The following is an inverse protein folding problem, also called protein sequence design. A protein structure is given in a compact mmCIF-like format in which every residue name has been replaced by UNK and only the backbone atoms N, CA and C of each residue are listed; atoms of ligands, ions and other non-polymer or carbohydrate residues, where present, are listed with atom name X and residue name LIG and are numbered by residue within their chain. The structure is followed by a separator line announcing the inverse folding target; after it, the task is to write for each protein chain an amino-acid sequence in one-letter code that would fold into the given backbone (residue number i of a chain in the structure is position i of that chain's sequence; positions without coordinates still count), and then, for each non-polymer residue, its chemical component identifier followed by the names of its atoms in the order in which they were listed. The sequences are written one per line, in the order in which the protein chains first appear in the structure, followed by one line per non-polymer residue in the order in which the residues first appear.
data_IF_449063416636
#
_entry.id   IF_449063416636
#
_cell.length_a   1.000
_cell.length_b   1.000
_cell.length_c   1.000
_cell.angle_alpha   90.00
_cell.angle_beta   90.00
_cell.angle_gamma   90.00
#
_symmetry.space_group_name_H-M   'P 1'
#
loop_
_entity.id
_entity.type
_entity.pdbx_description
1 polymer ?
#
# COMPACT_ATOMS: atom_id res chain seq x y z
N UNK A 1 9.50 -7.94 26.94
CA UNK A 1 8.27 -8.83 27.51
C UNK A 1 7.50 -9.32 26.05
N UNK A 2 6.92 -10.40 26.43
CA UNK A 2 6.06 -11.27 25.38
C UNK A 2 4.54 -10.32 25.08
N UNK A 3 3.99 -10.58 23.89
CA UNK A 3 2.79 -9.21 23.44
C UNK A 3 1.82 -10.57 23.49
N UNK A 4 1.11 -10.56 24.73
CA UNK A 4 0.24 -11.61 24.87
C UNK A 4 -1.59 -11.25 24.08
N UNK A 5 -1.85 -9.56 24.39
CA UNK A 5 -2.92 -8.79 23.72
C UNK A 5 -2.71 -9.20 21.77
N UNK A 6 -3.79 -9.99 21.60
CA UNK A 6 -3.64 -9.72 19.76
C UNK A 6 -3.23 -8.18 19.15
N UNK A 7 -2.73 -8.41 18.34
CA UNK A 7 -2.36 -7.08 17.31
C UNK A 7 -3.60 -7.27 15.97
N UNK A 8 -4.25 -5.66 16.25
CA UNK A 8 -5.22 -5.64 14.71
C UNK A 8 -4.44 -5.40 13.75
N UNK A 9 -5.08 -5.82 13.02
CA UNK A 9 -4.42 -5.24 11.05
C UNK A 9 -5.79 -5.86 10.52
N UNK A 10 -5.81 -4.41 9.58
CA UNK A 10 -7.22 -4.72 8.63
C UNK A 10 -6.50 -4.34 7.26
N UNK A 11 -7.31 -4.62 6.06
CA UNK A 11 -6.47 -4.42 5.37
C UNK A 11 -5.97 -5.98 4.54
N UNK A 12 -5.94 -6.93 5.84
CA UNK A 12 -4.83 -8.29 5.59
C UNK A 12 -5.87 -9.47 4.50
N UNK A 13 -6.81 -9.07 3.62
CA UNK A 13 -7.30 -9.82 2.57
C UNK A 13 -7.42 -8.79 1.37
N UNK A 14 -6.89 -7.43 1.12
CA UNK A 14 -6.73 -6.23 0.33
C UNK A 14 -6.28 -6.86 -0.95
N UNK A 15 -6.40 -6.84 -2.31
CA UNK A 15 -6.08 -7.40 -3.49
C UNK A 15 -4.55 -6.11 -3.60
N UNK A 16 -5.00 -5.09 -3.69
CA UNK A 16 -4.09 -3.94 -4.02
C UNK A 16 -2.73 -3.64 -2.74
N UNK A 17 -1.79 -3.83 -3.61
CA UNK A 17 -0.39 -3.82 -2.50
C UNK A 17 0.02 -4.84 -1.41
N UNK A 18 -0.91 -5.47 -1.09
CA UNK A 18 -0.78 -6.59 -0.07
C UNK A 18 -0.12 -6.38 1.45
N UNK A 19 0.12 -4.89 1.93
CA UNK A 19 1.01 -4.77 2.92
C UNK A 19 0.25 -5.63 4.15
N UNK A 20 -1.06 -5.22 4.19
CA UNK A 20 -1.79 -5.84 5.57
C UNK A 20 -2.01 -7.26 5.64
N UNK A 21 -1.53 -8.23 4.43
CA UNK A 21 -1.23 -9.45 4.45
C UNK A 21 0.06 -9.83 4.83
N UNK A 22 0.92 -8.73 4.69
CA UNK A 22 2.92 -9.27 4.48
C UNK A 22 3.16 -8.67 6.07
N UNK A 23 1.86 -7.86 6.82
CA UNK A 23 2.29 -7.82 8.20
C UNK A 23 1.99 -8.90 8.75
N UNK A 24 0.86 -9.71 9.23
CA UNK A 24 0.34 -10.41 9.82
C UNK A 24 1.28 -11.74 9.48
N UNK A 25 1.85 -11.78 8.08
CA UNK A 25 2.90 -12.62 8.10
C UNK A 25 4.35 -12.63 9.16
N UNK A 26 4.65 -11.52 8.83
CA UNK A 26 5.98 -11.14 9.29
C UNK A 26 5.58 -11.35 10.95
N UNK A 27 3.73 -10.72 11.73
CA UNK A 27 4.14 -10.93 13.16
C UNK A 27 3.84 -12.13 13.38
N UNK A 28 3.41 -12.71 12.86
CA UNK A 28 3.26 -14.45 13.15
C UNK A 28 4.47 -14.86 12.95
N UNK A 29 5.32 -14.85 11.87
CA UNK A 29 6.78 -15.33 12.22
C UNK A 29 7.66 -14.81 13.03
N UNK A 30 6.94 -14.13 13.61
CA UNK A 30 7.78 -13.30 15.45
C UNK A 30 6.63 -14.00 16.48
N UNK A 31 5.80 -14.95 16.46
CA UNK A 31 5.59 -15.47 17.17
C UNK A 31 4.50 -14.67 17.86
N UNK A 32 3.91 -13.31 17.70
CA UNK A 32 2.83 -12.19 17.89
C UNK A 32 1.85 -12.35 17.49
N UNK A 33 0.36 -12.58 18.32
CA UNK A 33 -0.59 -12.87 18.08
C UNK A 33 -1.49 -11.54 17.38
N UNK A 34 -1.83 -11.94 16.41
CA UNK A 34 -2.53 -10.96 15.37
C UNK A 34 -4.00 -11.57 15.03
N UNK A 35 -5.14 -10.54 15.52
CA UNK A 35 -6.15 -10.68 14.68
C UNK A 35 -6.57 -9.30 13.25
N UNK A 36 -6.83 -10.21 12.20
CA UNK A 36 -7.23 -9.93 11.36
C UNK A 36 -8.51 -9.44 10.80
N UNK A 37 -9.29 -7.93 10.78
CA UNK A 37 -10.63 -7.49 10.09
C UNK A 37 -10.33 -7.77 8.50
N UNK A 38 -11.21 -8.72 8.14
CA UNK A 38 -11.94 -8.70 7.22
C UNK A 38 -12.81 -8.56 6.52
N UNK A 39 -13.52 -7.65 5.41
CA UNK A 39 -14.59 -7.46 5.03
C UNK A 39 -16.01 -8.93 4.76
N UNK A 40 -14.96 -9.54 4.15
CA UNK A 40 -15.78 -10.86 3.76
C UNK A 40 -15.32 -11.67 3.90
N UNK A 41 -15.79 -13.32 4.28
CA UNK A 41 -15.32 -14.61 4.08
C UNK A 41 -14.74 -14.94 2.88
N UNK A 42 -13.78 -15.30 2.21
CA UNK A 42 -13.28 -15.88 1.38
C UNK A 42 -12.55 -16.63 1.35
N UNK A 43 -11.49 -17.48 -0.11
CA UNK A 43 -10.37 -17.97 -0.48
C UNK A 43 -9.08 -17.83 0.85
N UNK A 44 -9.13 -15.85 0.91
CA UNK A 44 -7.85 -15.25 1.27
C UNK A 44 -7.60 -15.19 2.69
N UNK A 45 -9.11 -15.53 3.56
CA UNK A 45 -9.77 -15.59 4.65
C UNK A 45 -9.10 -16.98 5.18
N UNK A 46 -9.11 -18.06 4.46
CA UNK A 46 -8.65 -19.26 4.84
C UNK A 46 -6.89 -19.22 4.70
N UNK A 47 -6.86 -18.76 3.99
CA UNK A 47 -4.85 -18.37 4.40
C UNK A 47 -4.65 -18.12 5.48
N UNK A 48 -5.21 -16.72 5.79
CA UNK A 48 -5.14 -15.67 7.37
C UNK A 48 -4.99 -16.95 8.07
N UNK A 49 -6.03 -17.66 8.46
CA UNK A 49 -6.30 -18.55 9.36
C UNK A 49 -4.78 -19.66 9.01
N UNK A 50 -4.87 -20.17 8.50
CA UNK A 50 -3.37 -21.21 8.23
C UNK A 50 -1.88 -20.94 8.97
N UNK A 51 -1.93 -19.38 8.99
CA UNK A 51 -0.66 -19.06 9.37
C UNK A 51 -1.18 -18.71 10.63
N UNK A 52 -1.90 -19.01 11.16
CA UNK A 52 -2.71 -18.96 12.84
C UNK A 52 -3.17 -17.26 13.17
N UNK A 53 -3.82 -16.68 12.38
CA UNK A 53 -4.72 -15.14 12.61
C UNK A 53 -5.55 -15.45 13.12
N UNK A 54 -6.13 -14.94 14.38
CA UNK A 54 -7.23 -14.92 14.33
C UNK A 54 -8.37 -14.13 12.75
N UNK A 55 -9.10 -14.47 13.05
CA UNK A 55 -9.85 -13.81 11.86
C UNK A 55 -11.58 -13.33 11.89
N UNK A 56 -11.83 -12.09 12.45
CA UNK A 56 -12.77 -11.08 12.93
C UNK A 56 -13.60 -10.58 11.11
N UNK A 57 -15.17 -11.11 10.87
CA UNK A 57 -15.52 -10.43 10.19
C UNK A 57 -16.29 -9.44 10.26
N UNK A 58 -15.81 -8.22 9.57
CA UNK A 58 -16.65 -6.66 9.57
C UNK A 58 -16.12 -6.12 8.69
N UNK A 59 -17.26 -4.70 9.25
CA UNK A 59 -17.14 -3.54 8.09
C UNK A 59 -16.35 -2.45 9.22
N UNK A 60 -15.59 -1.85 8.28
CA UNK A 60 -14.53 -0.95 8.88
C UNK A 60 -15.55 0.36 8.91
N UNK A 61 -16.77 0.54 8.44
CA UNK A 61 -17.37 2.28 8.47
C UNK A 61 -18.77 1.67 9.88
N UNK A 62 -18.38 0.35 10.05
CA UNK A 62 -19.34 0.06 11.36
C UNK A 62 -18.79 0.56 12.65
N UNK A 63 -19.11 0.97 13.66
CA UNK A 63 -18.04 1.16 14.81
C UNK A 63 -18.40 0.04 15.80
N UNK A 64 -19.79 -0.91 15.86
CA UNK A 64 -20.00 -2.14 16.19
C UNK A 64 -19.07 -2.98 15.97
N UNK A 65 -18.62 -3.11 14.64
CA UNK A 65 -17.89 -4.36 13.78
C UNK A 65 -16.52 -3.82 14.26
N UNK A 66 -15.84 -2.49 13.90
CA UNK A 66 -14.12 -2.54 14.69
C UNK A 66 -14.02 -2.34 16.38
N UNK A 67 -15.39 -2.28 17.30
CA UNK A 67 -15.20 -2.63 18.28
C UNK A 67 -15.18 -3.79 19.00
N UNK A 68 -15.66 -4.73 17.95
CA UNK A 68 -16.06 -5.93 18.12
C UNK A 68 -14.24 -6.56 17.84
N UNK A 69 -13.85 -6.31 16.98
CA UNK A 69 -12.02 -6.55 16.23
C UNK A 69 -11.36 -6.10 17.11
N UNK A 70 -11.60 -4.45 17.74
CA UNK A 70 -10.48 -4.33 18.28
C UNK A 70 -10.57 -4.57 19.97
N UNK A 71 -11.22 -5.22 20.33
CA UNK A 71 -11.49 -5.61 21.99
C UNK A 71 -10.58 -6.59 22.70
N UNK A 72 -10.22 -6.11 23.31
CA UNK A 72 -8.54 -6.09 23.95
C UNK A 72 -7.59 -6.49 22.81
N UNK A 73 -7.41 -5.57 21.91
CA UNK A 73 -6.32 -5.23 21.11
C UNK A 73 -5.72 -3.75 21.63
N UNK A 74 -4.45 -3.86 21.88
CA UNK A 74 -3.77 -2.45 22.44
C UNK A 74 -2.68 -1.80 21.06
N UNK A 75 -2.63 -2.42 20.07
CA UNK A 75 -1.83 -1.97 18.87
C UNK A 75 -2.86 -2.19 17.45
N UNK A 76 -2.71 -1.29 16.64
CA UNK A 76 -3.26 -1.66 15.61
C UNK A 76 -2.87 -0.96 14.34
N UNK A 77 -2.70 -2.10 13.18
CA UNK A 77 -2.11 -1.49 12.15
C UNK A 77 -3.51 -1.27 11.38
N UNK A 78 -4.12 0.03 11.07
CA UNK A 78 -4.97 0.61 10.13
C UNK A 78 -4.27 0.72 8.49
N UNK A 79 -5.09 0.06 7.25
CA UNK A 79 -4.97 -0.37 6.36
C UNK A 79 -5.83 -0.36 5.57
N UNK A 80 -6.60 0.01 4.01
CA UNK A 80 -7.29 0.22 3.68
C UNK A 80 -7.46 0.38 2.01
N UNK A 81 -7.81 -0.57 0.86
CA UNK A 81 -7.49 -0.49 -0.06
C UNK A 81 -8.24 1.09 -0.47
N UNK A 82 -8.15 1.71 -1.84
CA UNK A 82 -8.73 2.85 -2.49
C UNK A 82 -10.28 2.62 -2.14
N UNK A 83 -11.07 3.19 -1.82
CA UNK A 83 -12.02 3.35 -1.92
C UNK A 83 -13.20 4.34 -1.25
N UNK A 84 -14.14 4.47 -1.74
CA UNK A 84 -14.96 5.46 -1.39
C UNK A 84 -15.37 5.90 -0.11
N UNK A 85 -15.59 5.27 0.93
CA UNK A 85 -15.63 5.56 2.46
C UNK A 85 -14.68 5.68 3.65
N UNK A 86 -13.29 5.51 2.62
CA UNK A 86 -12.18 5.92 2.99
C UNK A 86 -11.95 6.44 4.55
N UNK A 87 -12.68 7.95 4.05
CA UNK A 87 -12.39 8.75 5.20
C UNK A 87 -13.40 8.34 6.59
N UNK A 88 -14.47 7.87 5.78
CA UNK A 88 -15.71 7.23 7.23
C UNK A 88 -15.06 6.27 7.91
N UNK A 89 -14.29 5.12 7.87
CA UNK A 89 -13.14 4.01 8.37
C UNK A 89 -12.33 4.53 8.45
N UNK A 90 -11.57 5.51 8.19
CA UNK A 90 -10.67 5.82 9.14
C UNK A 90 -11.32 6.96 10.58
N UNK A 91 -12.38 7.85 10.25
CA UNK A 91 -13.00 8.47 11.45
C UNK A 91 -13.40 7.55 12.46
N UNK A 92 -14.23 5.82 12.11
CA UNK A 92 -14.79 5.17 13.00
C UNK A 92 -13.78 4.50 13.42
N UNK A 93 -13.28 4.08 12.72
CA UNK A 93 -11.80 3.41 13.60
C UNK A 93 -10.91 4.19 14.57
N UNK A 94 -10.60 5.28 14.38
CA UNK A 94 -10.16 6.49 15.10
C UNK A 94 -11.18 6.83 16.58
N UNK A 95 -12.21 6.95 16.19
CA UNK A 95 -13.38 6.94 17.27
C UNK A 95 -13.66 5.82 18.11
N UNK A 96 -13.53 4.78 17.64
CA UNK A 96 -13.61 3.22 18.84
C UNK A 96 -12.39 3.52 19.54
N UNK A 97 -10.99 3.21 18.60
CA UNK A 97 -10.25 3.47 19.89
C UNK A 97 -10.17 4.49 20.54
N UNK A 98 -10.36 5.46 20.56
CA UNK A 98 -10.36 6.89 21.59
C UNK A 98 -11.09 6.13 22.70
N UNK A 99 -12.51 5.75 22.10
CA UNK A 99 -13.33 5.38 23.37
C UNK A 99 -12.77 3.91 24.45
N UNK A 100 -12.08 2.83 23.32
CA UNK A 100 -11.43 2.12 24.05
C UNK A 100 -10.59 2.36 25.27
N UNK A 101 -9.49 3.31 24.30
CA UNK A 101 -8.64 4.17 26.02
C UNK A 101 -7.28 3.78 26.01
N UNK A 102 -6.98 2.33 25.70
CA UNK A 102 -5.98 1.81 26.10
C UNK A 102 -5.07 1.27 24.98
N UNK A 103 -4.93 1.59 24.21
CA UNK A 103 -4.13 1.85 22.67
C UNK A 103 -2.16 2.17 23.11
N UNK A 104 -1.71 1.33 22.98
CA UNK A 104 -0.30 1.48 22.71
C UNK A 104 0.18 2.47 21.27
N UNK A 105 -0.55 1.96 19.98
CA UNK A 105 0.13 2.29 19.23
C UNK A 105 -1.03 2.17 17.86
N UNK A 106 -1.49 3.61 17.17
CA UNK A 106 -2.18 3.38 15.86
C UNK A 106 -1.23 3.72 14.52
N UNK A 107 -0.87 2.56 13.86
CA UNK A 107 0.12 2.41 12.46
C UNK A 107 -1.01 2.60 11.13
N UNK A 108 -1.04 3.37 11.28
CA UNK A 108 -1.93 4.44 9.50
C UNK A 108 -1.12 4.09 8.80
N UNK A 109 -0.97 3.60 7.58
CA UNK A 109 -0.94 3.59 6.24
C UNK A 109 -1.02 4.39 5.43
N UNK A 110 -0.62 5.79 5.14
CA UNK A 110 -0.57 6.74 4.48
C UNK A 110 -0.28 7.02 2.76
N UNK A 111 -0.26 7.52 2.29
CA UNK A 111 0.85 7.72 1.24
C UNK A 111 2.10 9.22 0.81
N UNK A 112 3.02 8.58 0.35
CA UNK A 112 3.67 10.14 -0.10
C UNK A 112 2.82 11.48 -0.54
N UNK A 113 2.06 11.32 -1.75
CA UNK A 113 1.37 12.95 -1.90
C UNK A 113 1.02 13.59 -1.24
N UNK A 114 0.59 13.36 0.27
CA UNK A 114 0.30 14.07 1.43
C UNK A 114 1.11 15.09 2.11
N UNK A 115 2.43 13.96 1.97
CA UNK A 115 3.53 15.26 2.41
C UNK A 115 3.28 16.82 1.80
N UNK A 116 2.81 16.83 0.03
CA UNK A 116 3.05 17.79 -0.57
C UNK A 116 1.59 18.12 -0.59
N UNK A 117 0.77 18.05 0.35
CA UNK A 117 -0.83 18.91 0.30
C UNK A 117 -1.01 19.74 1.27
N UNK A 118 -1.60 20.88 0.99
CA UNK A 118 -1.95 21.67 2.11
C UNK A 118 -3.49 22.47 2.12
N UNK A 119 -4.20 22.95 2.92
CA UNK A 119 -5.40 23.46 2.50
C UNK A 119 -5.64 24.26 1.54
N UNK A 120 -4.84 24.58 0.93
CA UNK A 120 -4.76 25.31 -0.10
C UNK A 120 -4.21 24.62 -1.79
N UNK A 121 -3.11 23.42 -1.35
CA UNK A 121 -3.21 22.69 -2.66
C UNK A 121 -3.35 21.37 -2.11
N UNK A 122 -4.51 21.06 -2.79
CA UNK A 122 -4.46 19.33 -2.91
C UNK A 122 -4.50 18.67 -4.13
N UNK A 123 -4.53 17.71 -4.25
CA UNK A 123 -4.50 16.78 -5.50
C UNK A 123 -6.28 16.30 -6.32
N UNK A 124 -6.17 16.34 -7.40
CA UNK A 124 -7.35 15.64 -8.17
C UNK A 124 -8.23 14.43 -7.55
N UNK A 125 -7.60 13.46 -7.32
CA UNK A 125 -7.62 12.31 -6.63
C UNK A 125 -8.54 12.35 -5.26
N UNK A 126 -9.82 11.99 -5.19
CA UNK A 126 -10.61 12.03 -3.97
C UNK A 126 -10.03 11.04 -2.93
N UNK A 127 -9.12 10.29 -3.32
CA UNK A 127 -7.86 9.19 -2.46
C UNK A 127 -7.20 9.66 -1.63
N UNK A 128 -6.38 10.61 -2.21
CA UNK A 128 -5.26 11.51 -2.09
C UNK A 128 -5.76 12.28 -1.02
N UNK A 129 -6.68 13.01 -1.07
CA UNK A 129 -7.63 13.81 -0.01
C UNK A 129 -8.07 13.26 0.94
N UNK A 130 -8.74 12.18 0.71
CA UNK A 130 -9.51 11.49 2.01
C UNK A 130 -8.28 10.84 2.86
N UNK A 131 -7.14 10.41 2.13
CA UNK A 131 -5.83 10.41 3.23
C UNK A 131 -4.94 11.00 4.30
N UNK A 132 -5.50 13.04 3.30
CA UNK A 132 -4.81 14.27 3.60
C UNK A 132 -5.59 14.14 4.74
N UNK A 133 -7.17 14.06 4.53
CA UNK A 133 -7.99 14.59 5.65
C UNK A 133 -8.43 13.18 7.37
N UNK A 134 -7.98 12.38 6.70
CA UNK A 134 -7.80 10.70 7.57
C UNK A 134 -6.58 11.33 8.34
N UNK A 135 -5.12 11.59 7.91
CA UNK A 135 -4.26 12.26 9.15
C UNK A 135 -4.79 13.21 9.80
N UNK A 136 -5.12 14.34 9.22
CA UNK A 136 -5.56 15.66 10.15
C UNK A 136 -6.95 15.00 11.16
N UNK A 137 -7.51 13.76 11.53
CA UNK A 137 -8.41 13.35 12.03
C UNK A 137 -7.62 12.63 12.72
N UNK A 138 -6.80 11.68 12.77
CA UNK A 138 -5.73 10.71 13.55
C UNK A 138 -5.22 11.89 14.14
N UNK A 139 -4.55 12.86 13.88
CA UNK A 139 -3.52 14.01 14.60
C UNK A 139 -4.47 14.29 15.77
N UNK A 140 -5.46 15.16 15.46
CA UNK A 140 -6.60 15.75 16.46
C UNK A 140 -7.04 14.47 17.16
N UNK A 141 -6.92 13.52 17.10
CA UNK A 141 -7.45 12.01 17.78
C UNK A 141 -7.48 11.78 19.69
N UNK A 142 -5.98 12.38 19.48
CA UNK A 142 -5.14 11.96 20.67
C UNK A 142 -4.59 10.38 20.85
N UNK A 143 -4.52 9.83 20.06
CA UNK A 143 -4.27 8.47 19.90
C UNK A 143 -2.95 8.73 19.58
N UNK A 144 -1.96 7.30 20.30
CA UNK A 144 -0.46 7.18 19.80
C UNK A 144 -0.15 6.63 18.80
N UNK A 145 -0.47 7.95 17.48
CA UNK A 145 -0.44 7.86 15.86
C UNK A 145 1.17 7.52 15.38
N UNK A 146 1.43 6.79 14.54
CA UNK A 146 2.26 6.57 13.84
C UNK A 146 2.03 6.40 12.42
N UNK A 147 2.00 7.42 11.54
CA UNK A 147 1.57 7.51 9.96
C UNK A 147 3.18 6.63 9.35
N UNK A 148 2.93 5.80 8.26
CA UNK A 148 3.95 5.37 7.41
C UNK A 148 3.37 5.98 5.91
N UNK A 149 3.90 6.54 5.43
CA UNK A 149 3.82 7.23 3.93
C UNK A 149 4.50 6.53 2.66
N UNK A 150 3.83 5.78 2.60
CA UNK A 150 4.68 5.13 1.71
C UNK A 150 4.56 6.49 -0.19
N UNK A 151 5.40 5.71 -0.75
CA UNK A 151 5.37 6.00 -2.29
C UNK A 151 4.47 4.87 -3.06
N UNK A 152 4.70 4.76 -4.15
CA UNK A 152 4.06 3.75 -4.80
C UNK A 152 4.43 2.81 -4.71
N UNK A 153 3.82 1.70 -5.26
CA UNK A 153 4.66 0.12 -4.71
C UNK A 153 5.04 -0.54 -5.72
N UNK A 154 5.93 -1.04 -5.84
CA UNK A 154 6.70 -2.52 -7.16
C UNK A 154 4.82 -3.49 -7.52
N UNK A 155 4.24 -3.77 -6.27
CA UNK A 155 3.48 -4.52 -6.53
C UNK A 155 1.60 -3.47 -6.86
N UNK A 156 1.81 -2.40 -6.98
CA UNK A 156 1.03 -1.19 -7.90
C UNK A 156 0.67 -2.02 -9.61
N UNK A 157 -0.32 -1.71 -9.84
CA UNK A 157 -0.88 -1.96 -11.37
C UNK A 157 0.05 -1.59 -12.56
N UNK A 158 0.92 -0.02 -12.06
CA UNK A 158 1.77 0.24 -12.98
C UNK A 158 2.80 -1.18 -13.79
N UNK A 159 3.16 -1.42 -12.19
CA UNK A 159 4.37 -2.15 -12.37
C UNK A 159 4.35 -3.95 -12.43
N UNK A 160 3.13 -3.88 -11.67
CA UNK A 160 2.78 -5.94 -11.39
C UNK A 160 2.22 -6.28 -12.40
N UNK A 161 1.33 -4.95 -12.99
CA UNK A 161 0.09 -5.64 -14.18
C UNK A 161 0.59 -4.64 -15.09
N UNK A 162 0.44 -3.77 -15.67
CA UNK A 162 0.57 -3.08 -17.30
C UNK A 162 1.47 -2.87 -17.31
N UNK A 163 3.04 -2.44 -16.42
CA UNK A 163 3.98 -2.79 -17.13
C UNK A 163 4.66 -4.40 -17.88
N UNK A 164 3.84 -5.39 -16.54
CA UNK A 164 4.50 -6.49 -16.77
C UNK A 164 3.74 -6.97 -18.01
N UNK A 165 2.08 -7.10 -18.05
CA UNK A 165 1.72 -6.98 -19.44
C UNK A 165 2.53 -6.95 -21.06
N UNK A 166 3.14 -5.54 -20.90
CA UNK A 166 3.97 -4.82 -21.79
C UNK A 166 5.06 -5.31 -21.85
N UNK A 167 5.59 -5.82 -20.77
CA UNK A 167 7.06 -6.57 -21.01
C UNK A 167 6.85 -8.07 -21.45
N UNK A 168 5.60 -8.35 -21.29
CA UNK A 168 6.02 -9.68 -21.98
C UNK A 168 5.00 -9.99 -22.71
N UNK A 169 4.92 -9.33 -23.69
CA UNK A 169 4.25 -9.19 -24.68
C UNK A 169 5.58 -8.46 -25.89
N UNK A 170 6.21 -7.55 -25.27
CA UNK A 170 6.84 -6.59 -26.38
C UNK A 170 8.55 -6.32 -26.31
N UNK A 171 8.33 -6.58 -24.67
CA UNK A 171 9.84 -6.38 -23.95
C UNK A 171 9.35 -4.44 -23.80
N UNK A 172 8.99 -4.05 -23.67
CA UNK A 172 8.62 -2.40 -23.16
C UNK A 172 7.70 -2.56 -21.91
N UNK A 173 7.80 -1.07 -21.23
CA UNK A 173 7.52 -0.62 -20.41
C UNK A 173 6.63 0.62 -20.77
N UNK A 174 5.15 0.49 -20.65
CA UNK A 174 3.93 1.64 -21.52
C UNK A 174 3.20 2.20 -20.13
N UNK A 175 3.84 3.77 -20.18
CA UNK A 175 2.90 3.97 -19.13
C UNK A 175 3.35 5.68 -19.12
N UNK A 176 2.40 6.62 -19.11
CA UNK A 176 2.64 8.12 -19.01
C UNK A 176 3.27 8.94 -18.45
N UNK A 177 4.23 8.27 -17.74
CA UNK A 177 5.01 9.11 -16.84
C UNK A 177 5.95 10.25 -17.22
N UNK A 178 5.68 10.29 -18.84
CA UNK A 178 7.21 11.62 -19.43
C UNK A 178 8.23 11.14 -18.73
N UNK A 179 9.15 12.66 -18.34
CA UNK A 179 10.58 12.51 -17.77
C UNK A 179 10.80 12.32 -16.13
N UNK A 180 9.61 11.90 -15.74
CA UNK A 180 9.24 12.12 -14.12
C UNK A 180 9.76 10.71 -13.57
N UNK A 181 10.41 11.24 -12.68
CA UNK A 181 11.50 9.95 -11.49
C UNK A 181 10.50 9.87 -10.14
N UNK A 182 10.62 8.51 -10.54
CA UNK A 182 10.03 7.58 -8.98
C UNK A 182 10.66 7.03 -7.99
N UNK A 183 10.41 6.48 -7.09
CA UNK A 183 11.31 5.73 -6.22
C UNK A 183 10.40 4.28 -5.78
N UNK A 184 9.86 3.59 -6.58
CA UNK A 184 9.04 2.47 -5.80
C UNK A 184 9.49 1.39 -4.89
N UNK A 185 8.59 1.22 -3.95
CA UNK A 185 8.95 0.69 -2.46
C UNK A 185 8.19 -0.86 -2.67
N UNK A 186 8.75 -1.84 -2.55
CA UNK A 186 8.21 -3.08 -1.54
C UNK A 186 7.83 -3.23 -0.89
N UNK A 187 6.35 -4.37 -0.84
CA UNK A 187 5.33 -4.34 0.06
C UNK A 187 6.01 -4.81 1.56
N UNK A 188 6.69 -5.76 1.56
CA UNK A 188 7.91 -6.15 1.81
C UNK A 188 7.76 -5.19 3.07
N UNK A 189 9.06 -4.30 2.34
CA UNK A 189 9.82 -3.63 3.50
C UNK A 189 8.60 -2.34 3.88
N UNK A 190 7.79 -2.00 3.24
CA UNK A 190 6.96 -1.29 4.19
C UNK A 190 5.47 -2.19 5.48
N UNK A 191 6.21 -3.37 5.23
CA UNK A 191 5.36 -4.14 5.75
C UNK A 191 6.19 -4.52 7.17
N UNK A 192 7.74 -4.84 6.98
CA UNK A 192 8.98 -5.15 8.11
C UNK A 192 9.11 -3.22 8.98
N UNK A 193 8.75 -2.20 8.20
CA UNK A 193 8.93 -1.08 9.14
C UNK A 193 7.24 -0.68 9.87
N UNK A 194 6.12 -1.60 9.40
CA UNK A 194 4.92 -1.80 10.43
C UNK A 194 5.55 -2.60 11.22
N UNK A 195 5.69 -3.52 11.10
CA UNK A 195 5.78 -4.82 12.06
C UNK A 195 6.89 -4.16 13.23
N UNK A 196 8.07 -3.87 12.78
CA UNK A 196 9.28 -3.26 13.52
C UNK A 196 8.20 -2.04 14.60
N UNK A 197 7.55 -1.00 14.35
CA UNK A 197 6.75 -0.10 14.80
C UNK A 197 5.72 -0.59 15.77
N UNK A 198 5.23 -1.68 15.71
CA UNK A 198 4.19 -2.62 16.37
C UNK A 198 4.51 -3.50 17.35
N UNK A 199 5.83 -4.02 17.13
CA UNK A 199 6.38 -4.63 18.32
C UNK A 199 7.20 -3.58 19.24
N UNK A 200 7.58 -2.32 18.86
CA UNK A 200 8.67 -1.55 19.91
C UNK A 200 7.75 -0.51 19.89
N UNK A 201 6.47 0.27 19.95
CA UNK A 201 5.89 1.56 19.65
C UNK A 201 6.70 2.44 20.45
N UNK A 202 7.28 2.53 21.08
CA UNK A 202 7.61 3.33 22.13
C UNK A 202 8.38 4.38 21.59
N UNK A 203 9.77 4.11 20.88
CA UNK A 203 10.51 5.12 20.09
C UNK A 203 10.04 5.81 18.76
N UNK A 204 8.73 5.50 18.53
CA UNK A 204 8.03 5.27 17.32
C UNK A 204 6.81 6.38 17.34
N UNK A 205 6.62 6.85 18.77
CA UNK A 205 4.53 7.32 18.79
C UNK A 205 4.80 8.77 18.08
N UNK A 206 4.12 9.29 17.59
CA UNK A 206 3.91 10.63 16.51
C UNK A 206 4.92 10.84 15.58
N UNK A 207 5.34 9.71 15.35
CA UNK A 207 6.50 9.43 13.76
C UNK A 207 5.71 9.96 12.89
N UNK A 208 6.18 10.40 11.81
CA UNK A 208 6.02 10.09 10.18
C UNK A 208 7.04 9.70 9.31
N UNK A 209 7.03 8.10 8.76
CA UNK A 209 8.13 8.07 8.44
C UNK A 209 7.68 7.77 6.69
N UNK A 210 8.46 8.10 5.77
CA UNK A 210 8.36 8.53 4.44
C UNK A 210 9.09 7.34 3.68
N UNK A 211 8.21 6.25 3.14
CA UNK A 211 9.25 5.14 2.78
C UNK A 211 8.87 5.06 0.93
N UNK A 212 10.13 4.43 0.62
CA UNK A 212 10.67 4.79 -0.76
C UNK A 212 10.93 3.59 -1.00
N UNK A 213 11.74 2.81 -2.37
CA UNK A 213 12.76 2.35 -2.88
C UNK A 213 14.25 2.92 -2.86
N UNK A 214 15.16 2.16 -2.96
CA UNK A 214 16.53 3.24 -2.78
C UNK A 214 17.00 3.78 -3.42
N UNK A 215 16.17 4.50 -4.68
CA UNK A 215 16.63 5.22 -5.53
C UNK A 215 15.70 5.73 -5.98
N UNK A 216 15.87 6.93 -6.48
CA UNK A 216 14.36 7.80 -7.39
C UNK A 216 15.27 8.01 -8.65
N UNK A 217 14.25 7.54 -9.72
CA UNK A 217 14.97 7.37 -10.99
C UNK A 217 13.98 7.27 -12.07
N UNK A 218 14.16 8.05 -13.50
CA UNK A 218 13.16 8.10 -14.29
C UNK A 218 13.05 6.31 -14.74
N UNK A 219 11.82 6.47 -15.94
CA UNK A 219 11.31 5.10 -16.10
C UNK A 219 12.34 4.69 -17.37
N UNK A 220 13.21 5.25 -18.09
CA UNK A 220 14.61 4.45 -18.63
C UNK A 220 15.59 3.96 -17.94
N UNK A 221 16.02 4.54 -16.66
CA UNK A 221 16.78 3.83 -15.51
C UNK A 221 16.16 2.47 -14.96
N UNK A 222 14.64 2.47 -14.39
CA UNK A 222 14.18 1.84 -14.29
C UNK A 222 13.72 0.57 -15.31
N UNK A 223 13.51 1.05 -16.23
CA UNK A 223 13.41 0.03 -17.35
C UNK A 223 14.83 -0.95 -17.46
N UNK A 224 15.80 -0.36 -17.64
CA UNK A 224 16.87 -0.82 -17.24
C UNK A 224 17.62 -1.73 -16.26
N UNK A 225 17.06 -1.18 -14.88
CA UNK A 225 16.88 -2.61 -13.70
C UNK A 225 16.16 -3.96 -14.10
N UNK A 226 14.81 -3.84 -14.83
CA UNK A 226 14.46 -4.71 -15.45
C UNK A 226 14.97 -5.54 -16.68
N UNK A 227 15.63 -5.00 -17.42
CA UNK A 227 16.42 -5.35 -18.20
C UNK A 227 17.25 -6.46 -17.76
N UNK A 228 18.51 -6.18 -16.47
CA UNK A 228 19.53 -6.49 -15.74
C UNK A 228 18.76 -7.78 -15.57
N UNK A 229 18.07 -7.43 -14.56
CA UNK A 229 17.16 -8.32 -13.72
C UNK A 229 16.65 -9.86 -14.99
N UNK A 230 15.79 -9.57 -15.73
CA UNK A 230 15.36 -10.18 -16.65
C UNK A 230 16.43 -11.25 -18.02
N UNK A 231 17.53 -10.73 -17.66
CA UNK A 231 18.45 -10.52 -18.97
C UNK A 231 18.25 -10.77 -20.47
N UNK A 232 17.45 -9.77 -20.58
CA UNK A 232 16.50 -9.13 -21.89
C UNK A 232 16.29 -7.79 -22.31
N UNK A 233 16.56 -7.55 -23.11
CA UNK A 233 16.38 -5.71 -23.44
C UNK A 233 14.67 -5.23 -22.76
N UNK A 234 14.85 -4.55 -22.02
CA UNK A 234 12.87 -4.03 -21.88
C UNK A 234 13.71 -2.55 -22.07
N UNK A 235 12.62 -1.84 -22.46
CA UNK A 235 12.93 -0.66 -22.86
C UNK A 235 11.26 0.35 -22.12
N UNK A 236 11.83 1.46 -21.92
CA UNK A 236 10.39 2.86 -21.82
C UNK A 236 9.79 2.72 -23.04
N UNK A 237 8.94 3.51 -22.88
CA UNK A 237 7.81 3.96 -24.04
C UNK A 237 6.81 5.08 -23.86
N UNK A 238 7.13 6.20 -23.34
CA UNK A 238 6.26 7.40 -22.80
C UNK A 238 4.85 7.36 -23.51
N UNK A 239 3.50 6.69 -23.21
CA UNK A 239 2.79 7.20 -23.78
C UNK A 239 1.64 8.08 -23.46
N UNK A 240 1.30 9.11 -24.60
CA UNK A 240 0.20 10.25 -24.31
C UNK A 240 -0.65 9.46 -23.19
N UNK A 241 -1.12 10.17 -21.94
CA UNK A 241 -1.97 10.22 -20.86
C UNK A 241 -3.36 9.86 -21.61
N UNK A 242 -3.75 10.58 -22.60
CA UNK A 242 -5.22 10.26 -23.15
C UNK A 242 -5.01 8.40 -23.68
N UNK A 243 -4.22 7.93 -24.76
CA UNK A 243 -4.24 6.71 -24.74
C UNK A 243 -3.92 5.86 -24.04
N UNK A 244 -3.30 6.11 -23.20
CA UNK A 244 -2.90 5.06 -21.81
C UNK A 244 -4.15 5.35 -21.15
N UNK A 245 -4.93 6.08 -20.90
CA UNK A 245 -6.36 6.46 -20.41
C UNK A 245 -7.67 5.49 -20.99
N UNK A 246 -7.75 5.21 -22.44
CA UNK A 246 -8.44 4.93 -22.74
C UNK A 246 -8.19 3.09 -23.10
N UNK A 247 -6.74 2.89 -23.32
CA UNK A 247 -6.40 1.25 -23.12
C UNK A 247 -6.33 0.64 -22.21
N UNK A 248 -6.27 1.43 -20.87
CA UNK A 248 -5.61 0.44 -19.70
C UNK A 248 -7.27 1.07 -18.31
N UNK A 249 -7.27 2.71 -18.42
CA UNK A 249 -8.86 2.35 -17.37
C UNK A 249 -9.91 2.41 -17.97
N UNK A 250 -10.24 2.76 -19.13
CA UNK A 250 -11.93 2.30 -19.41
C UNK A 250 -12.36 0.93 -20.10
N UNK A 251 -11.07 0.49 -21.12
CA UNK A 251 -11.14 -1.05 -21.66
C UNK A 251 -11.44 -2.25 -20.03
N UNK A 252 -10.48 -1.67 -18.89
CA UNK A 252 -11.10 -2.48 -17.87
C UNK A 252 -11.84 -2.01 -16.71
N UNK A 253 -12.81 -1.47 -17.36
CA UNK A 253 -14.51 -1.14 -16.53
C UNK A 253 -13.76 -0.62 -14.99
N UNK A 254 -13.19 0.15 -14.52
CA UNK A 254 -12.98 0.28 -13.38
C UNK A 254 -13.62 1.50 -12.51
N UNK A 255 -13.93 0.75 -11.48
CA UNK A 255 -14.78 2.17 -10.48
C UNK A 255 -13.70 3.36 -10.90
N UNK A 256 -15.33 4.34 -11.40
CA UNK A 256 -14.78 5.64 -11.29
C UNK A 256 -13.82 6.71 -10.20
N UNK A 257 -14.11 6.47 -8.71
CA UNK A 257 -12.91 6.35 -8.03
C UNK A 257 -11.50 5.90 -7.99
N UNK A 258 -11.97 4.74 -8.73
CA UNK A 258 -10.49 3.83 -8.89
C UNK A 258 -10.13 4.69 -10.10
N UNK A 259 -10.23 4.80 -11.24
CA UNK A 259 -9.93 5.32 -12.49
C UNK A 259 -9.38 7.05 -12.12
N UNK A 260 -10.20 7.81 -11.68
CA UNK A 260 -9.28 8.95 -10.81
C UNK A 260 -8.37 9.17 -10.37
N UNK A 261 -8.17 8.13 -9.58
CA UNK A 261 -7.26 8.25 -8.49
C UNK A 261 -5.69 7.43 -9.28
N UNK A 262 -5.97 6.70 -10.13
CA UNK A 262 -4.93 5.86 -11.44
C UNK A 262 -4.41 7.22 -12.32
N UNK A 263 -5.39 7.84 -12.77
CA UNK A 263 -5.01 8.88 -13.69
C UNK A 263 -4.68 10.23 -12.79
N UNK A 264 -4.97 10.43 -11.62
CA UNK A 264 -4.02 12.12 -11.21
C UNK A 264 -2.80 10.97 -10.67
N UNK A 265 -2.54 9.54 -10.15
CA UNK A 265 -1.33 8.81 -9.47
C UNK A 265 -0.64 8.95 -11.36
N UNK A 266 -1.14 8.97 -12.44
CA UNK A 266 -0.25 9.27 -13.93
C UNK A 266 0.10 10.47 -13.89
N UNK A 267 -0.52 11.11 -13.61
CA UNK A 267 -0.39 12.95 -14.13
C UNK A 267 0.92 13.64 -12.94
N UNK A 268 0.83 12.68 -11.67
CA UNK A 268 1.46 13.29 -10.68
C UNK A 268 2.90 12.82 -11.01
N UNK A 269 3.51 11.42 -11.22
CA UNK A 269 4.47 10.97 -11.99
C UNK A 269 5.30 12.13 -12.75
N UNK A 270 4.44 12.09 -14.27
CA UNK A 270 4.75 13.13 -15.49
C UNK A 270 4.90 14.28 -15.19
N UNK A 271 4.75 15.04 -13.93
CA UNK A 271 4.93 16.17 -12.93
C UNK A 271 5.82 16.09 -11.85
N UNK A 272 6.84 14.94 -11.74
CA UNK A 272 7.98 14.72 -11.00
C UNK A 272 7.73 14.81 -9.72
N UNK A 273 6.20 14.52 -9.52
CA UNK A 273 5.63 14.79 -7.82
C UNK A 273 6.15 13.36 -7.07
N UNK A 274 6.61 12.06 -7.98
CA UNK A 274 7.04 11.06 -7.31
C UNK A 274 8.60 11.03 -6.67
N UNK A 275 9.26 11.98 -7.02
CA UNK A 275 10.69 12.25 -6.65
C UNK A 275 10.91 12.38 -5.53
N UNK A 276 11.01 11.21 -4.65
CA UNK A 276 11.46 11.44 -3.42
C UNK A 276 12.38 10.04 -3.30
N UNK A 277 13.23 10.52 -2.34
CA UNK A 277 14.13 9.67 -1.55
C UNK A 277 14.44 9.87 -0.53
N UNK A 278 14.23 8.48 0.73
CA UNK A 278 14.22 8.36 2.53
C UNK A 278 15.22 7.49 2.51
N UNK A 279 15.51 7.57 3.66
CA UNK A 279 16.36 6.15 4.31
C UNK A 279 15.40 5.50 5.42
N UNK A 280 14.36 6.04 5.49
CA UNK A 280 14.01 5.32 6.73
C UNK A 280 13.24 3.82 6.76
N UNK A 281 13.06 3.28 5.52
CA UNK A 281 13.18 1.88 5.76
C UNK A 281 14.65 1.03 5.81
N UNK A 282 15.96 1.41 5.93
CA UNK A 282 16.96 1.11 6.13
C UNK A 282 17.24 1.61 7.44
N UNK A 283 16.79 2.59 8.01
CA UNK A 283 16.68 3.36 9.37
C UNK A 283 15.70 2.30 10.50
N UNK A 284 14.68 1.93 10.02
CA UNK A 284 13.93 1.30 11.20
C UNK A 284 14.65 -0.43 11.06
N UNK A 285 14.78 -0.88 9.80
CA UNK A 285 14.70 -2.46 9.57
C UNK A 285 15.97 -2.84 9.89
N UNK A 286 17.40 -1.99 9.23
CA UNK A 286 18.62 -2.11 9.70
C UNK A 286 19.48 -2.61 8.13
N UNK A 287 18.45 -2.45 7.09
CA UNK A 287 18.71 -2.95 5.55
C UNK A 287 18.09 -2.18 4.86
N UNK A 288 18.66 -1.96 3.45
CA UNK A 288 18.48 -0.94 2.71
C UNK A 288 16.86 -1.67 2.12
N UNK A 289 16.32 -0.66 1.56
CA UNK A 289 14.89 -1.09 0.69
C UNK A 289 15.27 -1.58 -0.91
N UNK A 290 14.30 -2.74 -1.00
CA UNK A 290 14.34 -3.53 -2.05
C UNK A 290 13.99 -2.70 -3.53
N UNK A 291 15.49 -2.83 -3.99
CA UNK A 291 15.34 -2.18 -5.74
C UNK A 291 14.46 -2.81 -6.42
N UNK A 292 13.94 -1.77 -7.34
CA UNK A 292 13.47 -3.02 -8.34
C UNK A 292 14.09 -3.89 -9.00
N UNK A 293 15.31 -3.89 -9.59
CA UNK A 293 16.06 -5.21 -9.88
C UNK A 293 16.10 -6.37 -9.01
N UNK A 294 16.31 -6.07 -7.91
CA UNK A 294 15.64 -7.38 -6.83
C UNK A 294 14.95 -8.00 -7.13
N UNK A 295 13.46 -7.09 -6.74
CA UNK A 295 11.85 -7.45 -6.96
C UNK A 295 11.58 -8.32 -8.37
N UNK A 296 12.46 -7.78 -9.30
CA UNK A 296 12.09 -8.55 -10.77
C UNK A 296 12.86 -9.75 -10.77
N UNK A 297 14.10 -9.57 -10.28
CA UNK A 297 14.98 -10.63 -10.03
C UNK A 297 14.12 -12.25 -9.32
N UNK A 298 13.41 -11.88 -8.22
CA UNK A 298 12.18 -12.29 -7.24
C UNK A 298 11.35 -13.14 -7.58
N UNK A 299 10.67 -12.10 -9.16
CA UNK A 299 8.89 -12.27 -9.86
C UNK A 299 8.83 -12.23 -11.36
N UNK A 300 10.41 -13.45 -11.75
CA UNK A 300 10.39 -13.11 -13.07
C UNK A 300 9.31 -13.85 -13.96
N UNK A 301 8.63 -14.71 -12.87
CA UNK A 301 7.44 -15.22 -13.83
C UNK A 301 6.15 -14.29 -14.10
N UNK A 302 6.27 -13.02 -13.33
CA UNK A 302 5.60 -11.93 -13.67
C UNK A 302 5.51 -11.49 -15.14
N UNK A 303 6.56 -11.45 -15.42
CA UNK A 303 7.02 -10.75 -16.64
C UNK A 303 6.97 -11.86 -17.86
N UNK A 304 6.76 -13.36 -17.91
CA UNK A 304 6.38 -14.18 -19.13
C UNK A 304 5.26 -13.95 -19.43
N UNK A 305 5.23 -14.55 -20.80
CA UNK A 305 3.96 -14.78 -21.54
C UNK A 305 3.03 -15.74 -20.47
N UNK A 306 1.66 -15.49 -20.39
CA UNK A 306 0.88 -15.97 -19.45
C UNK A 306 0.99 -15.67 -18.06
N UNK A 307 2.18 -15.22 -17.29
CA UNK A 307 2.60 -14.52 -16.68
C UNK A 307 0.63 -14.24 -15.60
N UNK A 308 0.90 -14.68 -14.71
CA UNK A 308 -0.40 -13.88 -13.83
C UNK A 308 0.20 -13.08 -12.57
N UNK A 309 -0.39 -11.68 -12.64
CA UNK A 309 0.21 -10.96 -11.44
C UNK A 309 -1.54 -11.06 -10.94
N UNK A 310 -1.31 -11.56 -9.19
CA UNK A 310 -2.84 -11.35 -8.58
C UNK A 310 -3.68 -10.51 -8.47
N UNK A 311 -3.69 -9.55 -10.03
CA UNK A 311 -4.44 -8.97 -9.99
C UNK A 311 -6.11 -9.04 -10.26
N UNK A 312 -6.91 -7.83 -10.35
CA UNK A 312 -8.01 -7.79 -10.49
C UNK A 312 -8.48 -8.38 -11.70
N UNK A 313 -9.29 -9.71 -11.21
CA UNK A 313 -10.32 -10.13 -12.53
C UNK A 313 -11.39 -8.98 -12.51
N UNK A 314 -12.08 -8.58 -13.93
CA UNK A 314 -12.82 -8.08 -14.51
C UNK A 314 -14.22 -8.54 -13.88
N UNK A 315 -14.55 -9.62 -12.79
CA UNK A 315 -15.78 -10.07 -13.26
C UNK A 315 -15.71 -10.69 -11.23
N UNK A 316 -16.04 -9.32 -10.41
CA UNK A 316 -16.64 -9.50 -9.05
C UNK A 316 -17.01 -7.87 -9.08
N UNK A 317 -18.75 -7.41 -8.25
CA UNK A 317 -19.02 -6.61 -8.37
C UNK A 317 -18.62 -6.65 -6.43
N UNK A 318 -18.49 -5.61 -6.40
CA UNK A 318 -18.12 -5.16 -4.82
C UNK A 318 -16.98 -5.05 -4.42
N UNK A 319 -16.38 -3.62 -4.52
CA UNK A 319 -15.79 -3.21 -3.70
C UNK A 319 -15.97 -2.65 -2.29
#
# INVERSE_FOLDING_TARGET
MAIDAPILVTGAAGRVGGVGREVVEILRERDMPVRALVRTEDDRVASLRAIGAEVVVGDLTRAGDVARALAGCRRVYFGMSVSAPYLEATVTAAAVAREQGDLEVFVNISQMTVSQMSLTSMTDSPQHRQHWLGEQVLNWSGLPVVHVRATVFLQHFFFSQWAAESIARDGTIRLPFGAGRTSPVDTRDVAEVVAAVLADPGPHIGRIYELTGPRSEDMHAVAAEYSEALGRTVTYVDEPLEQWRDRELRARDLPGHVSEHFLTMAKLHAENRYDRLTHDVEVITGRPATSVRAYVAKHPELFRPGGRSAGLSAREPSL
#
